data_IF_464938161811
#
_entry.id   IF_464938161811
#
_cell.length_a   1.000
_cell.length_b   1.000
_cell.length_c   1.000
_cell.angle_alpha   90.00
_cell.angle_beta   90.00
_cell.angle_gamma   90.00
#
_symmetry.space_group_name_H-M   'P 1'
#
loop_
_entity.id
_entity.type
_entity.pdbx_description
1 polymer ?
#
# COMPACT_ATOMS: atom_id res chain seq x y z
N UNK A 1 25.22 4.22 16.50
CA UNK A 1 24.27 5.27 16.14
C UNK A 1 24.16 5.12 14.24
N UNK A 2 25.11 4.73 13.71
CA UNK A 2 25.00 4.14 12.18
C UNK A 2 24.67 2.62 12.38
N UNK A 3 24.90 1.99 13.21
CA UNK A 3 24.08 -0.03 13.24
C UNK A 3 22.37 0.07 13.79
N UNK A 4 22.29 1.38 14.34
CA UNK A 4 20.93 1.12 14.89
C UNK A 4 20.04 1.93 13.80
N UNK A 5 20.30 2.31 13.31
CA UNK A 5 19.74 3.28 12.07
C UNK A 5 19.98 2.28 10.91
N UNK A 6 20.90 1.72 10.32
CA UNK A 6 21.03 0.51 9.87
C UNK A 6 20.32 -0.47 9.60
N UNK A 7 19.98 -1.24 10.96
CA UNK A 7 19.14 -2.01 11.25
C UNK A 7 17.47 -1.58 11.60
N UNK A 8 17.27 -0.29 11.80
CA UNK A 8 16.16 0.17 11.49
C UNK A 8 15.59 0.56 10.08
N UNK A 9 16.39 0.54 9.15
CA UNK A 9 16.47 0.58 7.45
C UNK A 9 16.08 -0.91 7.15
N UNK A 10 17.01 -1.79 7.58
CA UNK A 10 16.92 -3.31 7.53
C UNK A 10 15.22 -3.56 7.68
N UNK A 11 15.28 -3.62 9.05
CA UNK A 11 13.60 -4.00 9.34
C UNK A 11 12.83 -3.44 8.61
N UNK A 12 12.90 -2.04 7.91
CA UNK A 12 11.42 -2.03 7.69
C UNK A 12 11.65 -1.80 6.01
N UNK A 13 12.58 -1.88 5.40
CA UNK A 13 12.81 -2.73 3.87
C UNK A 13 12.07 -4.00 3.86
N UNK A 14 12.25 -4.85 4.76
CA UNK A 14 11.55 -6.39 5.04
C UNK A 14 10.13 -5.50 5.28
N UNK A 15 9.60 -4.64 5.56
CA UNK A 15 7.67 -4.54 5.86
C UNK A 15 7.49 -4.28 4.21
N UNK A 16 8.61 -3.17 3.93
CA UNK A 16 7.89 -2.81 2.38
C UNK A 16 8.25 -3.15 1.53
N UNK A 17 9.01 -4.50 1.67
CA UNK A 17 9.10 -5.98 0.74
C UNK A 17 7.43 -6.34 0.88
N UNK A 18 7.56 -6.67 1.91
CA UNK A 18 6.24 -7.29 2.60
C UNK A 18 4.68 -6.97 1.91
N UNK A 19 5.15 -5.08 1.50
CA UNK A 19 3.81 -4.68 1.09
C UNK A 19 4.08 -4.51 0.01
N UNK A 20 5.19 -4.73 -1.29
CA UNK A 20 4.63 -5.28 -2.53
C UNK A 20 4.41 -6.64 -2.73
N UNK A 21 4.31 -7.66 -1.88
CA UNK A 21 4.26 -9.03 -1.93
C UNK A 21 2.62 -9.24 -1.75
N UNK A 22 2.15 -8.37 -0.37
CA UNK A 22 0.81 -7.97 -0.39
C UNK A 22 -0.11 -7.19 -1.51
N UNK A 23 0.47 -6.16 -2.08
CA UNK A 23 0.34 -5.39 -3.58
C UNK A 23 0.20 -6.50 -4.83
N UNK A 24 0.66 -7.78 -4.55
CA UNK A 24 0.98 -8.44 -5.83
C UNK A 24 -0.29 -9.67 -5.70
N UNK A 25 -0.94 -10.25 -4.04
CA UNK A 25 -2.09 -10.62 -3.87
C UNK A 25 -3.51 -9.94 -4.58
N UNK A 26 -3.27 -8.92 -4.63
CA UNK A 26 -4.06 -7.60 -4.92
C UNK A 26 -4.30 -7.89 -6.32
N UNK A 27 -3.23 -7.51 -6.91
CA UNK A 27 -3.00 -6.80 -8.50
C UNK A 27 -3.25 -8.36 -8.87
N UNK A 28 -2.94 -9.62 -9.14
CA UNK A 28 -3.11 -10.12 -9.60
C UNK A 28 -4.75 -10.68 -9.61
N UNK A 29 -5.50 -10.66 -8.93
CA UNK A 29 -6.47 -11.09 -8.89
C UNK A 29 -7.14 -10.18 -9.89
N UNK A 30 -7.41 -9.18 -9.22
CA UNK A 30 -7.86 -7.89 -10.21
C UNK A 30 -7.59 -7.64 -12.00
N UNK A 31 -5.94 -7.91 -11.69
CA UNK A 31 -5.83 -8.22 -12.86
C UNK A 31 -6.21 -9.06 -14.03
N UNK A 32 -6.42 -10.12 -13.69
CA UNK A 32 -6.92 -11.08 -14.24
C UNK A 32 -7.95 -11.06 -14.99
N UNK A 33 -9.12 -10.34 -13.84
CA UNK A 33 -10.42 -10.81 -13.50
C UNK A 33 -10.88 -9.32 -14.86
N UNK A 34 -10.37 -8.54 -14.53
CA UNK A 34 -9.85 -6.99 -15.56
C UNK A 34 -9.45 -6.77 -16.51
N UNK A 35 -8.45 -5.65 -16.03
CA UNK A 35 -7.40 -5.39 -16.52
C UNK A 35 -5.94 -5.54 -15.09
N UNK A 36 -4.67 -5.40 -15.82
CA UNK A 36 -3.79 -5.06 -14.70
C UNK A 36 -3.20 -3.97 -14.42
N UNK A 37 -4.47 -2.57 -15.38
CA UNK A 37 -4.29 -1.60 -14.76
C UNK A 37 -5.33 -0.72 -13.61
N UNK A 38 -6.16 -1.35 -13.70
CA UNK A 38 -7.13 -1.96 -12.40
C UNK A 38 -6.92 -2.31 -11.42
N UNK A 39 -6.13 -3.84 -11.56
CA UNK A 39 -5.31 -4.26 -10.32
C UNK A 39 -4.41 -3.47 -9.79
N UNK A 40 -3.29 -2.48 -10.58
CA UNK A 40 -2.38 -1.85 -10.18
C UNK A 40 -3.21 -0.38 -9.26
N UNK A 41 -4.63 0.04 -9.61
CA UNK A 41 -5.47 0.83 -8.91
C UNK A 41 -5.69 0.37 -7.72
N UNK A 42 -6.50 -1.18 -7.55
CA UNK A 42 -6.55 -1.67 -6.53
C UNK A 42 -5.55 -1.58 -5.72
N UNK A 43 -4.22 -1.61 -6.01
CA UNK A 43 -3.15 -1.58 -4.90
C UNK A 43 -3.14 -0.14 -4.46
N UNK A 44 -3.18 0.47 -5.27
CA UNK A 44 -3.00 2.19 -4.46
C UNK A 44 -4.34 2.52 -3.86
N UNK A 45 -5.54 1.87 -4.27
CA UNK A 45 -6.75 2.60 -2.98
C UNK A 45 -6.69 1.84 -1.78
N UNK A 46 -5.98 0.33 -1.73
CA UNK A 46 -5.79 -0.65 -0.88
C UNK A 46 -4.70 0.15 0.26
N UNK A 47 -3.83 0.34 -0.23
CA UNK A 47 -2.46 1.09 0.57
C UNK A 47 -2.64 2.24 1.09
N UNK A 48 -3.79 3.21 0.45
CA UNK A 48 -3.97 4.52 0.67
C UNK A 48 -4.73 4.51 1.84
N UNK A 49 -6.14 3.76 1.63
CA UNK A 49 -7.20 3.23 2.50
C UNK A 49 -6.46 2.73 3.87
N UNK A 50 -5.10 2.00 4.18
CA UNK A 50 -5.16 1.27 4.73
C UNK A 50 -4.11 2.16 5.61
N UNK A 51 -3.17 3.56 5.27
CA UNK A 51 -2.71 4.36 5.66
C UNK A 51 -3.96 5.09 6.12
N UNK A 52 -4.47 6.03 5.65
CA UNK A 52 -4.99 6.98 6.24
C UNK A 52 -6.07 6.60 7.38
N UNK A 53 -6.59 5.03 7.56
CA UNK A 53 -6.89 4.38 8.52
C UNK A 53 -6.16 4.39 9.92
N UNK A 54 -4.80 4.08 9.67
CA UNK A 54 -3.69 3.93 10.16
C UNK A 54 -3.14 5.66 11.06
N UNK A 55 -3.30 6.39 10.36
CA UNK A 55 -3.51 7.88 10.93
C UNK A 55 -4.52 8.47 11.71
N UNK A 56 -5.72 7.99 11.14
CA UNK A 56 -6.63 8.43 12.29
C UNK A 56 -6.62 7.24 13.56
N UNK A 57 -6.74 6.08 13.33
CA UNK A 57 -6.02 5.36 14.89
C UNK A 57 -5.35 6.37 16.15
N UNK A 58 -3.93 6.83 15.15
CA UNK A 58 -3.13 7.44 16.21
C UNK A 58 -3.09 8.62 16.66
N UNK A 59 -4.08 9.34 15.79
CA UNK A 59 -5.29 10.34 16.80
C UNK A 59 -6.19 10.84 17.93
N UNK A 60 -6.99 9.17 18.18
CA UNK A 60 -7.57 8.81 19.14
C UNK A 60 -6.73 8.40 20.51
N UNK A 61 -7.35 8.42 21.36
CA UNK A 61 -7.34 8.17 22.40
C UNK A 61 -7.16 6.62 23.02
N UNK A 62 -6.30 5.85 23.48
CA UNK A 62 -6.11 4.40 23.09
C UNK A 62 -7.65 3.81 24.16
N UNK A 63 -8.86 4.66 24.84
CA UNK A 63 -9.52 4.32 25.16
C UNK A 63 -10.86 4.23 24.20
N UNK A 64 -10.37 4.92 23.15
CA UNK A 64 -11.33 5.39 21.93
C UNK A 64 -11.11 4.51 20.69
N UNK A 65 -9.57 4.42 20.32
CA UNK A 65 -9.32 3.47 19.68
C UNK A 65 -9.74 2.04 19.89
N UNK A 66 -9.68 1.57 20.73
CA UNK A 66 -10.37 0.15 21.25
C UNK A 66 -11.73 0.07 20.62
N UNK A 67 -12.69 1.23 21.28
CA UNK A 67 -14.04 1.51 20.71
C UNK A 67 -14.17 1.64 19.04
N UNK A 68 -13.23 1.87 17.98
CA UNK A 68 -13.23 2.56 16.75
C UNK A 68 -12.62 1.35 15.98
N UNK A 69 -11.83 0.18 16.74
CA UNK A 69 -11.27 -1.10 15.94
C UNK A 69 -12.28 -1.76 15.35
N UNK A 70 -13.68 -2.13 15.84
CA UNK A 70 -14.31 -3.26 15.16
C UNK A 70 -15.28 -2.02 14.05
N UNK A 71 -15.78 -0.44 14.14
CA UNK A 71 -16.09 0.32 13.16
C UNK A 71 -15.54 1.46 12.69
N UNK A 72 -15.07 1.77 11.40
CA UNK A 72 -14.11 2.92 11.00
C UNK A 72 -15.28 3.94 11.21
N UNK A 73 -15.63 5.30 11.99
CA UNK A 73 -16.81 6.21 12.34
C UNK A 73 -16.47 6.82 11.34
N UNK A 74 -15.06 7.67 11.12
CA UNK A 74 -15.26 8.97 11.01
C UNK A 74 -14.25 9.35 9.45
N UNK A 75 -14.36 9.01 8.64
CA UNK A 75 -13.11 9.91 7.71
C UNK A 75 -12.17 11.04 7.55
N UNK A 76 -11.90 11.86 8.53
CA UNK A 76 -11.92 13.05 8.99
C UNK A 76 -10.21 13.65 9.06
N UNK A 77 -9.24 12.64 9.17
CA UNK A 77 -7.91 12.75 9.15
C UNK A 77 -7.36 12.01 8.54
N UNK A 78 -6.04 12.11 7.87
CA UNK A 78 -5.36 11.30 7.16
C UNK A 78 -5.25 11.18 5.36
N UNK A 79 -6.35 12.14 5.28
CA UNK A 79 -6.25 11.92 3.40
C UNK A 79 -5.36 12.73 2.90
N UNK A 80 -4.15 13.41 2.95
CA UNK A 80 -3.01 13.93 2.65
C UNK A 80 -2.05 13.42 2.79
N UNK A 81 -1.08 12.89 1.45
CA UNK A 81 0.25 12.72 2.26
C UNK A 81 1.13 13.58 2.87
N UNK A 82 1.13 15.13 2.98
CA UNK A 82 1.67 15.82 3.55
C UNK A 82 1.19 15.80 5.13
N UNK A 83 0.36 14.93 5.57
CA UNK A 83 -0.02 15.15 7.17
C UNK A 83 0.53 13.81 7.33
N UNK A 84 0.92 13.03 6.96
CA UNK A 84 1.60 11.49 6.81
C UNK A 84 3.23 11.62 7.34
N UNK A 85 3.62 10.42 7.98
CA UNK A 85 5.39 10.58 7.93
C UNK A 85 5.36 10.07 6.77
N UNK A 86 7.06 10.60 6.81
CA UNK A 86 8.03 10.17 5.31
C UNK A 86 8.00 8.42 5.14
N UNK A 87 7.53 7.85 5.98
CA UNK A 87 7.89 6.22 6.22
C UNK A 87 6.65 5.82 5.79
N UNK A 88 5.30 6.49 6.27
CA UNK A 88 4.19 5.60 5.69
C UNK A 88 3.71 6.22 4.42
N UNK A 89 4.66 7.60 3.73
CA UNK A 89 4.54 7.67 2.30
C UNK A 89 5.00 6.72 1.84
N UNK A 90 6.56 5.90 2.02
CA UNK A 90 7.16 4.98 1.37
C UNK A 90 6.06 3.60 1.33
N UNK A 91 5.77 3.53 2.21
CA UNK A 91 4.65 1.99 2.22
C UNK A 91 3.62 1.79 1.35
N UNK A 92 3.26 3.50 1.02
CA UNK A 92 2.33 3.49 -0.20
C UNK A 92 2.73 3.95 -1.69
N UNK A 93 3.59 4.38 -1.32
CA UNK A 93 4.99 4.83 -2.92
C UNK A 93 5.46 3.47 -3.29
N UNK A 94 5.91 2.72 -2.27
CA UNK A 94 7.03 1.39 -3.50
C UNK A 94 5.88 0.41 -4.07
N UNK A 95 4.83 -0.46 -3.50
CA UNK A 95 3.78 -1.12 -3.51
C UNK A 95 2.71 -0.21 -4.74
N UNK A 96 2.80 0.88 -5.09
CA UNK A 96 2.47 1.79 -6.12
C UNK A 96 2.98 1.68 -7.30
N UNK A 97 4.23 2.37 -7.09
CA UNK A 97 5.56 1.91 -8.30
C UNK A 97 5.67 0.91 -8.99
N UNK A 98 5.84 -0.02 -7.79
CA UNK A 98 6.21 -1.81 -8.52
C UNK A 98 4.52 -2.08 -9.12
N UNK A 99 3.58 -2.34 -8.67
CA UNK A 99 2.55 -2.42 -9.29
C UNK A 99 1.86 -2.17 -10.64
N UNK A 100 2.41 -0.77 -10.37
CA UNK A 100 2.50 0.42 -11.98
C UNK A 100 3.42 -0.44 -12.78
N UNK A 101 4.59 -0.88 -12.52
CA UNK A 101 5.87 -1.28 -13.15
C UNK A 101 5.30 -2.68 -14.14
N UNK A 102 4.46 -3.16 -13.20
CA UNK A 102 4.12 -4.73 -13.55
C UNK A 102 2.88 -4.54 -14.63
N UNK A 103 1.90 -3.43 -14.21
CA UNK A 103 0.79 -3.17 -15.37
C UNK A 103 1.36 -2.86 -16.56
N UNK A 104 2.51 -1.90 -16.29
CA UNK A 104 2.94 -1.13 -17.70
C UNK A 104 4.16 -2.78 -18.62
N UNK A 105 4.61 -3.39 -17.91
CA UNK A 105 5.13 -4.92 -18.37
C UNK A 105 4.09 -5.46 -18.75
N UNK A 106 2.85 -5.70 -18.35
CA UNK A 106 2.25 -6.72 -18.88
C UNK A 106 1.58 -5.72 -20.27
N UNK A 107 1.38 -4.74 -20.19
CA UNK A 107 0.40 -4.20 -21.25
C UNK A 107 1.82 -4.76 -22.56
N UNK A 108 2.81 -4.57 -22.08
CA UNK A 108 4.18 -4.09 -23.11
C UNK A 108 4.57 -5.95 -23.47
N UNK A 109 4.10 -6.92 -22.55
CA UNK A 109 4.10 -7.86 -23.32
C UNK A 109 3.56 -8.59 -24.53
N UNK A 110 4.53 -9.00 -25.27
CA UNK A 110 3.98 -9.64 -26.57
C UNK A 110 4.03 -11.19 -26.66
N UNK A 111 4.56 -11.55 -25.36
CA UNK A 111 4.45 -13.13 -25.24
C UNK A 111 3.19 -13.84 -25.81
N UNK A 112 2.87 -15.44 -25.36
CA UNK A 112 1.85 -15.84 -26.12
C UNK A 112 0.62 -16.04 -25.66
N UNK A 113 0.71 -15.65 -24.37
CA UNK A 113 -0.32 -14.48 -23.54
C UNK A 113 -1.37 -13.16 -24.03
N UNK A 114 -0.82 -12.97 -25.20
CA UNK A 114 -1.01 -11.82 -25.94
C UNK A 114 -2.67 -11.62 -26.62
N UNK A 115 -3.07 -12.91 -26.99
CA UNK A 115 -4.51 -13.20 -27.53
C UNK A 115 -5.08 -13.37 -26.38
N UNK A 116 -5.40 -13.24 -25.14
CA UNK A 116 -6.79 -13.26 -24.02
C UNK A 116 -6.65 -11.83 -23.84
#
# INVERSE_FOLDING_TARGET
MSALLNWFAAVRWRMSLSHCLEGLLIQIPLGLLFDFRIGALGVVVWYWSRKKLEMELETLRPEEALAFSPHAYTWAIGWFPWQWDAYKVLDVALPTISSSLIALAAIAYRGPLSHF
#
